data_IF_342723206074
#
_entry.id   IF_342723206074
#
_cell.length_a   1.000
_cell.length_b   1.000
_cell.length_c   1.000
_cell.angle_alpha   90.00
_cell.angle_beta   90.00
_cell.angle_gamma   90.00
#
_symmetry.space_group_name_H-M   'P 1'
#
loop_
_entity.id
_entity.type
_entity.pdbx_description
1 polymer ?
#
# COMPACT_ATOMS: atom_id res chain seq x y z
N UNK A 1 57.87 -48.41 17.78
CA UNK A 1 57.34 -47.66 18.19
C UNK A 1 56.80 -46.31 17.31
N UNK A 2 55.97 -46.30 16.63
CA UNK A 2 55.96 -44.87 16.09
C UNK A 2 55.04 -44.30 14.92
N UNK A 3 53.34 -44.46 14.96
CA UNK A 3 52.40 -44.47 14.12
C UNK A 3 51.85 -42.95 14.24
N UNK A 4 52.43 -42.67 12.84
CA UNK A 4 52.26 -41.24 11.99
C UNK A 4 51.08 -39.75 12.78
N UNK A 5 51.54 -38.91 12.47
CA UNK A 5 50.83 -37.56 13.17
C UNK A 5 49.58 -37.47 11.80
N UNK A 6 49.83 -38.00 10.53
CA UNK A 6 48.90 -38.34 9.43
C UNK A 6 47.43 -38.12 9.62
N UNK A 7 46.87 -39.33 10.36
CA UNK A 7 45.44 -39.55 10.25
C UNK A 7 44.75 -38.31 11.38
N UNK A 8 45.59 -37.76 12.07
CA UNK A 8 44.67 -36.87 13.01
C UNK A 8 44.31 -35.67 12.46
N UNK A 9 44.76 -35.11 11.30
CA UNK A 9 44.00 -33.88 10.69
C UNK A 9 43.49 -34.42 9.56
N UNK A 10 42.29 -35.38 9.10
CA UNK A 10 41.71 -35.96 8.08
C UNK A 10 40.16 -36.04 9.23
N UNK A 11 40.95 -36.90 10.35
CA UNK A 11 39.84 -37.27 11.50
C UNK A 11 39.12 -35.52 11.54
N UNK A 12 40.07 -34.77 12.08
CA UNK A 12 39.61 -33.23 12.27
C UNK A 12 38.93 -32.62 11.50
N UNK A 13 38.61 -32.80 9.93
CA UNK A 13 37.94 -32.09 9.10
C UNK A 13 37.05 -32.74 9.09
N UNK A 14 36.82 -34.18 9.18
CA UNK A 14 36.08 -34.47 8.83
C UNK A 14 34.73 -34.63 10.14
N UNK A 15 35.17 -34.51 11.48
CA UNK A 15 34.43 -34.00 12.40
C UNK A 15 33.73 -32.90 11.87
N UNK A 16 34.63 -31.61 11.81
CA UNK A 16 34.06 -30.65 11.31
C UNK A 16 32.88 -30.04 10.27
N UNK A 17 32.90 -30.89 9.14
CA UNK A 17 32.05 -31.21 7.76
C UNK A 17 31.03 -31.86 8.37
N UNK A 18 30.65 -32.64 9.51
CA UNK A 18 29.59 -33.72 10.08
C UNK A 18 29.25 -32.14 11.29
N UNK A 19 29.69 -31.56 11.59
CA UNK A 19 29.37 -30.83 12.47
C UNK A 19 28.48 -29.28 11.92
N UNK A 20 29.33 -28.99 10.42
CA UNK A 20 28.17 -28.30 9.61
C UNK A 20 27.21 -28.70 9.16
N UNK A 21 27.02 -30.14 8.80
CA UNK A 21 26.26 -30.97 8.30
C UNK A 21 24.78 -30.54 8.81
N UNK A 22 25.82 -30.74 10.60
CA UNK A 22 24.55 -31.51 11.51
C UNK A 22 23.92 -29.64 11.95
N UNK A 23 24.68 -28.76 11.92
CA UNK A 23 23.53 -27.41 12.27
C UNK A 23 23.16 -26.89 10.89
N UNK A 24 23.37 -27.20 9.65
CA UNK A 24 22.21 -27.30 8.77
C UNK A 24 20.75 -27.76 8.57
N UNK A 25 21.31 -29.53 8.98
CA UNK A 25 19.85 -29.82 9.10
C UNK A 25 19.15 -28.86 10.53
N UNK A 26 19.57 -28.38 11.11
CA UNK A 26 18.92 -28.12 12.42
C UNK A 26 18.43 -26.66 12.10
N UNK A 27 19.23 -26.30 11.40
CA UNK A 27 18.54 -24.70 11.02
C UNK A 27 17.12 -25.24 9.84
N UNK A 28 17.62 -25.83 8.77
CA UNK A 28 16.19 -26.38 8.05
C UNK A 28 14.98 -27.25 8.93
N UNK A 29 15.40 -28.14 9.77
CA UNK A 29 14.07 -28.12 10.58
C UNK A 29 13.70 -27.34 11.19
N UNK A 30 14.70 -26.29 12.06
CA UNK A 30 13.57 -25.15 12.72
C UNK A 30 12.79 -24.36 11.86
N UNK A 31 13.33 -24.14 10.40
CA UNK A 31 12.44 -23.59 9.53
C UNK A 31 11.55 -24.04 9.40
N UNK A 32 11.22 -25.29 9.05
CA UNK A 32 10.51 -25.83 8.30
C UNK A 32 9.21 -26.22 9.99
N UNK A 33 9.54 -26.15 10.56
CA UNK A 33 8.62 -26.06 11.97
C UNK A 33 8.18 -24.94 12.26
N UNK A 34 8.58 -24.02 11.54
CA UNK A 34 8.53 -22.35 12.31
C UNK A 34 7.08 -21.92 10.97
N UNK A 35 7.65 -22.94 9.53
CA UNK A 35 6.44 -22.40 8.32
C UNK A 35 5.18 -23.43 8.51
N UNK A 36 5.22 -24.60 9.62
CA UNK A 36 4.27 -25.45 9.97
C UNK A 36 3.71 -25.09 11.16
N UNK A 37 3.89 -24.29 11.57
CA UNK A 37 3.83 -23.73 12.51
C UNK A 37 3.52 -24.39 14.14
N UNK A 38 4.96 -25.35 13.95
CA UNK A 38 5.05 -26.55 15.50
C UNK A 38 5.75 -25.53 16.39
N UNK A 39 6.62 -24.34 15.88
CA UNK A 39 7.31 -23.53 16.72
C UNK A 39 6.84 -22.04 16.25
N UNK A 40 6.51 -21.20 17.25
CA UNK A 40 6.04 -19.78 17.45
C UNK A 40 7.13 -19.18 18.10
N UNK A 41 7.49 -18.15 17.43
CA UNK A 41 8.15 -17.25 18.12
C UNK A 41 7.42 -16.32 18.65
N UNK A 42 7.59 -16.12 20.07
CA UNK A 42 6.32 -15.80 21.29
C UNK A 42 6.05 -13.44 20.32
N UNK A 43 5.33 -13.73 20.91
CA UNK A 43 4.70 -12.39 20.27
C UNK A 43 5.37 -11.09 20.90
N UNK A 44 5.93 -10.71 19.94
CA UNK A 44 6.82 -9.43 19.72
C UNK A 44 6.33 -8.20 20.65
N UNK A 45 7.05 -8.01 22.37
CA UNK A 45 6.53 -7.16 22.99
C UNK A 45 5.78 -6.61 22.47
N UNK A 46 4.83 -5.45 22.45
CA UNK A 46 4.20 -4.59 21.94
C UNK A 46 4.70 -3.22 22.94
N UNK A 47 6.00 -3.19 23.06
CA UNK A 47 5.93 -1.42 23.49
C UNK A 47 4.82 -0.29 23.74
N UNK A 48 4.19 -0.64 24.37
CA UNK A 48 3.10 0.13 24.54
C UNK A 48 3.94 1.56 25.21
N UNK A 49 4.12 2.73 24.32
CA UNK A 49 4.42 4.18 24.86
C UNK A 49 3.42 4.83 25.88
N UNK A 50 3.84 4.39 26.95
CA UNK A 50 2.77 5.43 27.99
C UNK A 50 3.06 6.64 27.74
N UNK A 51 1.99 7.34 27.62
CA UNK A 51 2.10 8.62 27.41
C UNK A 51 1.93 9.07 28.71
N UNK A 52 3.38 9.84 29.06
CA UNK A 52 2.97 10.41 30.51
C UNK A 52 2.45 11.71 30.31
N UNK A 53 0.95 11.57 30.43
CA UNK A 53 0.08 13.03 30.75
C UNK A 53 0.33 13.22 32.66
N UNK A 54 1.21 14.67 32.42
CA UNK A 54 1.34 15.10 34.03
C UNK A 54 0.32 16.13 33.84
N UNK A 55 -0.24 16.03 35.26
CA UNK A 55 -1.96 16.75 35.06
C UNK A 55 -1.55 18.05 35.73
N UNK A 56 -1.48 19.34 34.57
CA UNK A 56 -1.64 20.09 34.58
C UNK A 56 -3.17 20.86 35.46
N UNK A 57 -2.93 21.35 36.49
CA UNK A 57 -4.04 22.29 36.98
C UNK A 57 -3.98 23.29 36.56
N UNK A 58 -4.87 24.10 35.65
CA UNK A 58 -5.11 25.52 35.60
C UNK A 58 -6.59 26.03 35.62
N UNK A 59 -6.93 26.90 36.53
CA UNK A 59 -8.41 27.40 36.66
C UNK A 59 -9.35 27.53 36.01
N UNK A 60 -10.47 27.45 36.31
CA UNK A 60 -12.07 27.67 35.93
C UNK A 60 -11.84 29.44 35.52
N UNK A 61 -12.30 29.62 34.00
CA UNK A 61 -13.24 31.00 34.56
C UNK A 61 -14.57 30.76 34.29
N UNK A 62 -15.50 31.60 34.89
CA UNK A 62 -16.78 31.91 34.90
C UNK A 62 -17.80 31.24 34.31
N UNK A 63 -19.05 30.72 34.84
CA UNK A 63 -20.02 30.18 33.86
C UNK A 63 -20.44 31.11 32.82
N UNK A 64 -20.30 31.20 31.25
CA UNK A 64 -21.13 31.44 29.98
C UNK A 64 -22.31 31.22 29.81
N UNK A 65 -23.27 32.13 29.66
CA UNK A 65 -24.87 31.75 29.42
C UNK A 65 -25.26 30.54 28.44
N UNK A 66 -26.18 29.96 28.78
CA UNK A 66 -26.82 28.74 27.49
C UNK A 66 -27.49 29.24 26.74
N UNK A 67 -27.04 28.95 25.43
CA UNK A 67 -27.56 29.02 24.65
C UNK A 67 -27.94 27.70 24.31
N UNK A 68 -28.93 27.83 23.51
CA UNK A 68 -29.83 26.58 23.33
C UNK A 68 -28.81 25.92 21.92
N UNK A 69 -28.11 24.99 22.25
CA UNK A 69 -27.35 23.65 21.59
C UNK A 69 -28.08 23.62 20.43
N UNK A 70 -28.11 23.82 18.91
CA UNK A 70 -28.24 23.34 17.72
C UNK A 70 -28.26 21.74 17.82
N UNK A 71 -29.27 20.72 18.32
CA UNK A 71 -29.58 19.56 17.63
C UNK A 71 -28.28 19.21 16.93
N UNK A 72 -27.49 18.52 17.37
CA UNK A 72 -26.69 17.67 16.47
C UNK A 72 -26.80 17.57 15.74
N UNK A 73 -26.56 17.49 14.30
CA UNK A 73 -27.47 17.23 12.95
C UNK A 73 -26.77 15.89 12.92
N UNK A 74 -27.59 14.69 12.50
CA UNK A 74 -27.75 14.07 12.41
C UNK A 74 -26.86 13.60 11.99
N UNK A 75 -25.38 12.77 12.33
CA UNK A 75 -24.26 12.00 11.37
C UNK A 75 -24.31 11.28 10.35
N UNK A 76 -23.64 11.99 9.66
CA UNK A 76 -23.62 11.40 8.55
C UNK A 76 -23.75 9.90 8.19
N UNK A 77 -24.58 9.81 6.96
CA UNK A 77 -24.82 8.27 6.90
C UNK A 77 -23.42 8.24 6.57
N UNK A 78 -23.21 6.55 7.41
CA UNK A 78 -21.67 5.98 7.89
C UNK A 78 -21.78 4.99 6.15
N UNK A 79 -21.28 5.23 5.17
CA UNK A 79 -20.85 4.86 4.25
C UNK A 79 -20.25 3.33 4.36
N UNK A 80 -20.95 1.98 4.03
CA UNK A 80 -20.39 0.68 4.63
C UNK A 80 -19.16 0.45 3.41
N UNK A 81 -18.10 0.28 4.48
CA UNK A 81 -16.67 0.27 3.58
C UNK A 81 -16.91 -1.19 2.76
N UNK A 82 -18.02 -2.29 3.02
CA UNK A 82 -18.38 -3.51 1.52
C UNK A 82 -18.97 -2.32 0.34
N UNK A 83 -19.52 -1.83 0.55
CA UNK A 83 -20.50 -0.85 -0.80
C UNK A 83 -19.03 -0.73 -2.21
N UNK A 84 -17.62 -0.18 -1.38
CA UNK A 84 -16.69 0.22 -2.03
C UNK A 84 -15.73 -0.90 -2.88
N UNK A 85 -15.21 -0.91 -4.06
CA UNK A 85 -14.08 -1.52 -4.48
C UNK A 85 -12.88 -0.51 -4.93
N UNK A 86 -11.80 -1.07 -3.86
CA UNK A 86 -10.61 -0.45 -4.50
C UNK A 86 -9.92 -0.82 -5.90
N UNK A 87 -9.69 0.25 -6.64
CA UNK A 87 -9.29 -0.77 -7.71
C UNK A 87 -7.67 0.21 -7.58
N UNK A 88 -6.84 -1.04 -7.65
CA UNK A 88 -5.33 -0.19 -7.57
C UNK A 88 -4.84 -0.79 -9.13
N UNK A 89 -4.05 0.31 -9.31
CA UNK A 89 -3.37 0.04 -10.85
C UNK A 89 -1.77 0.50 -10.62
N UNK A 90 -0.93 -0.25 -11.13
CA UNK A 90 0.63 -0.22 -11.17
C UNK A 90 0.64 -0.94 -12.26
N UNK A 91 2.57 -1.76 -12.46
CA UNK A 91 2.75 -1.69 -13.63
C UNK A 91 3.98 -2.34 -13.12
N UNK A 92 4.04 -3.39 -13.93
CA UNK A 92 4.97 -4.79 -13.40
C UNK A 92 6.11 -4.29 -12.96
N UNK A 93 7.38 -3.39 -13.76
CA UNK A 93 8.09 -2.75 -13.32
C UNK A 93 8.45 -1.89 -11.81
N UNK A 94 7.44 -1.43 -11.39
CA UNK A 94 7.11 -0.71 -9.98
C UNK A 94 6.41 -1.28 -9.11
N UNK A 95 5.75 -2.56 -9.57
CA UNK A 95 5.00 -3.64 -8.47
C UNK A 95 5.77 -3.47 -7.36
N UNK A 96 6.78 -4.74 -7.11
CA UNK A 96 7.40 -4.63 -6.19
C UNK A 96 8.40 -3.91 -4.95
N UNK A 97 8.32 -2.67 -6.13
CA UNK A 97 8.49 -1.19 -5.16
C UNK A 97 7.65 -0.53 -4.42
N UNK A 98 6.49 -0.22 -4.76
CA UNK A 98 5.32 0.45 -5.04
C UNK A 98 4.06 -0.31 -4.21
N UNK A 99 3.47 -1.68 -4.25
CA UNK A 99 2.50 -2.73 -3.66
C UNK A 99 2.63 -2.47 -2.36
N UNK A 100 4.09 -3.55 -1.88
CA UNK A 100 4.21 -3.60 -0.60
C UNK A 100 3.70 -3.25 0.55
N UNK A 101 4.44 -1.48 0.21
CA UNK A 101 4.13 -0.47 1.26
C UNK A 101 2.45 0.01 1.76
N UNK A 102 1.63 -0.54 0.45
CA UNK A 102 0.35 -0.23 0.77
C UNK A 102 -0.36 -1.17 1.28
N UNK A 103 0.10 -2.48 0.97
CA UNK A 103 -0.75 -4.03 1.45
C UNK A 103 -0.07 -3.73 3.00
N UNK A 104 0.97 -3.35 3.60
CA UNK A 104 1.62 -3.31 4.91
C UNK A 104 0.64 -2.22 5.81
N UNK A 105 0.21 -0.77 5.12
CA UNK A 105 -0.42 0.30 5.20
C UNK A 105 -1.66 0.10 5.07
N UNK A 106 -2.21 1.39 3.91
CA UNK A 106 -3.11 2.27 3.63
C UNK A 106 -4.15 0.74 3.15
N UNK A 107 -3.14 -0.35 3.08
CA UNK A 107 -4.94 -1.41 2.54
C UNK A 107 -4.36 -2.87 3.23
N UNK A 108 -3.89 -2.69 4.68
CA UNK A 108 -3.66 -3.43 5.51
C UNK A 108 -4.94 -3.93 6.33
N UNK A 109 -5.73 -2.96 6.74
CA UNK A 109 -7.20 -3.20 7.59
C UNK A 109 -8.03 -3.92 6.46
N UNK A 110 -8.35 -4.73 6.86
CA UNK A 110 -9.55 -5.68 6.12
C UNK A 110 -10.77 -4.75 6.47
N UNK A 111 -11.15 -4.63 7.77
CA UNK A 111 -12.59 -3.93 7.80
C UNK A 111 -12.53 -2.57 7.46
N UNK A 112 -11.79 -1.44 6.71
CA UNK A 112 -11.74 -0.58 6.50
C UNK A 112 -11.49 -0.47 4.60
N UNK A 113 -11.16 -1.83 4.28
CA UNK A 113 -10.54 -2.16 3.26
C UNK A 113 -10.75 -3.69 2.90
N UNK A 114 -12.11 -3.64 3.30
CA UNK A 114 -12.52 -5.31 2.60
C UNK A 114 -12.46 -5.58 1.72
N UNK A 115 -12.88 -4.94 0.69
CA UNK A 115 -12.87 -5.01 -1.05
C UNK A 115 -11.55 -4.78 -2.46
N UNK A 116 -10.65 -5.03 -2.49
CA UNK A 116 -9.32 -4.70 -3.54
C UNK A 116 -9.54 -5.42 -4.39
N UNK A 117 -8.94 -5.25 -5.57
CA UNK A 117 -8.66 -5.58 -6.63
C UNK A 117 -7.31 -4.94 -7.49
N UNK A 118 -6.33 -5.33 -7.70
CA UNK A 118 -4.97 -5.11 -7.92
C UNK A 118 -4.69 -5.40 -9.18
N UNK A 119 -4.18 -4.36 -10.37
CA UNK A 119 -4.13 -4.09 -11.50
C UNK A 119 -2.49 -4.20 -12.21
N UNK A 120 -2.36 -4.37 -13.02
CA UNK A 120 -1.12 -4.55 -14.05
C UNK A 120 -0.82 -5.08 -14.93
N UNK A 121 0.33 -4.54 -15.53
CA UNK A 121 0.51 -5.10 -17.04
C UNK A 121 1.23 -6.70 -16.89
N UNK A 122 1.24 -7.35 -15.49
CA UNK A 122 1.74 -8.84 -15.76
C UNK A 122 1.24 -9.65 -14.43
N UNK A 123 0.89 -10.55 -14.72
CA UNK A 123 0.34 -11.73 -13.95
C UNK A 123 1.31 -12.17 -12.94
N UNK A 124 0.26 -12.07 -11.29
CA UNK A 124 1.41 -12.38 -10.46
C UNK A 124 0.19 -12.20 -9.34
N UNK A 125 1.13 -12.26 -7.86
CA UNK A 125 0.82 -12.41 -7.18
C UNK A 125 1.86 -11.87 -5.47
N UNK A 126 1.02 -11.12 -4.56
CA UNK A 126 1.98 -10.52 -3.79
C UNK A 126 0.88 -10.10 -2.27
N UNK A 127 1.95 -11.20 -1.41
CA UNK A 127 1.10 -11.80 -0.36
C UNK A 127 -0.34 -12.72 -0.21
N UNK A 128 -0.10 -13.76 -1.31
CA UNK A 128 -1.04 -13.97 -1.16
C UNK A 128 -2.11 -13.49 -1.95
N UNK A 129 -2.37 -12.26 -2.15
CA UNK A 129 -3.25 -11.21 -3.38
C UNK A 129 -2.91 -11.40 -4.73
N UNK A 130 -4.01 -11.84 -5.77
CA UNK A 130 -3.88 -11.83 -7.39
C UNK A 130 -3.44 -10.82 -7.89
N UNK A 131 -2.84 -10.14 -8.70
CA UNK A 131 -1.99 -8.90 -9.51
C UNK A 131 -2.86 -9.50 -10.97
N UNK A 132 -3.96 -8.72 -11.58
CA UNK A 132 -4.39 -9.13 -12.75
C UNK A 132 -3.64 -8.21 -13.78
N UNK A 133 -3.27 -9.01 -15.03
CA UNK A 133 -2.92 -8.77 -16.18
C UNK A 133 -3.99 -7.75 -17.14
N UNK A 134 -4.47 -6.90 -16.98
CA UNK A 134 -4.97 -6.15 -17.49
C UNK A 134 -5.39 -6.01 -18.99
N UNK A 135 -3.93 -6.54 -19.50
CA UNK A 135 -3.59 -6.27 -21.03
C UNK A 135 -3.14 -8.06 -21.60
N UNK A 136 -3.76 -8.65 -20.33
CA UNK A 136 -3.82 -10.16 -21.11
C UNK A 136 -4.74 -10.65 -22.12
N UNK A 137 -5.22 -9.47 -22.94
CA UNK A 137 -6.38 -9.79 -24.14
C UNK A 137 -6.45 -8.86 -25.02
N UNK A 138 -4.99 -8.17 -24.84
CA UNK A 138 -4.95 -6.94 -26.02
C UNK A 138 -4.73 -7.65 -27.16
N UNK A 139 -5.49 -7.54 -28.59
CA UNK A 139 -5.44 -7.76 -30.02
C UNK A 139 -4.09 -7.68 -30.17
N UNK A 140 -3.91 -9.31 -31.10
CA UNK A 140 -2.49 -9.18 -31.51
C UNK A 140 -2.03 -7.90 -32.56
N UNK A 141 -2.96 -7.25 -33.30
CA UNK A 141 -2.43 -6.04 -33.99
C UNK A 141 -1.92 -5.00 -32.85
N UNK A 142 -2.40 -4.64 -31.87
CA UNK A 142 -2.10 -3.55 -30.65
C UNK A 142 -0.81 -4.24 -29.55
N UNK A 143 -0.64 -5.53 -29.85
CA UNK A 143 0.71 -6.05 -29.02
C UNK A 143 2.21 -6.45 -29.78
N UNK A 144 1.60 -5.94 -31.26
CA UNK A 144 2.65 -5.89 -32.59
C UNK A 144 3.18 -4.17 -32.57
N UNK A 145 2.34 -3.62 -31.65
CA UNK A 145 2.73 -2.16 -31.73
C UNK A 145 4.06 -1.66 -30.96
N UNK A 146 4.96 -0.40 -30.98
CA UNK A 146 6.13 -0.50 -30.41
C UNK A 146 5.75 0.07 -29.06
N UNK A 147 4.64 0.29 -28.93
CA UNK A 147 3.84 0.50 -26.96
C UNK A 147 4.15 -0.81 -26.42
N UNK A 148 3.99 -1.66 -26.81
CA UNK A 148 4.07 -3.06 -26.61
C UNK A 148 5.49 -3.78 -25.87
N UNK A 149 6.20 -3.09 -26.50
CA UNK A 149 7.71 -3.56 -26.20
C UNK A 149 8.24 -4.09 -24.81
N UNK A 150 7.50 -3.02 -23.89
CA UNK A 150 7.52 -3.70 -22.53
C UNK A 150 7.11 -4.20 -22.10
N UNK A 151 5.32 -4.83 -22.55
CA UNK A 151 4.77 -5.79 -22.26
C UNK A 151 5.43 -7.24 -22.55
N UNK A 152 6.26 -7.18 -23.82
CA UNK A 152 6.95 -8.02 -23.83
C UNK A 152 8.19 -8.27 -22.98
N UNK A 153 9.54 -7.55 -22.98
CA UNK A 153 10.38 -7.47 -22.24
C UNK A 153 10.08 -7.64 -20.74
N UNK A 154 9.51 -7.55 -20.28
CA UNK A 154 8.01 -7.84 -18.77
C UNK A 154 8.22 -9.64 -18.89
N UNK A 155 7.52 -9.86 -19.87
CA UNK A 155 7.39 -11.67 -20.00
C UNK A 155 8.55 -12.15 -20.22
N UNK A 156 9.78 -11.84 -20.91
CA UNK A 156 10.68 -12.28 -21.19
C UNK A 156 11.46 -12.13 -19.67
N UNK A 157 11.55 -11.26 -19.52
CA UNK A 157 12.40 -11.15 -17.66
C UNK A 157 11.90 -12.02 -16.55
N UNK A 158 10.63 -12.32 -16.42
CA UNK A 158 9.94 -13.26 -16.25
C UNK A 158 10.10 -14.67 -16.06
N UNK A 159 9.65 -14.66 -17.63
CA UNK A 159 10.67 -16.36 -18.02
C UNK A 159 12.05 -16.51 -17.84
N UNK A 160 12.72 -15.74 -17.76
CA UNK A 160 14.04 -15.85 -17.59
C UNK A 160 14.79 -15.70 -16.04
N UNK A 161 13.79 -15.49 -15.00
CA UNK A 161 13.53 -15.34 -13.34
C UNK A 161 14.80 -14.26 -13.44
N UNK A 162 14.23 -12.84 -14.26
CA UNK A 162 15.11 -11.90 -13.78
C UNK A 162 14.35 -10.59 -12.85
N UNK A 163 15.02 -10.69 -11.74
CA UNK A 163 14.20 -9.13 -11.00
C UNK A 163 14.31 -8.00 -11.85
N UNK A 164 12.86 -7.49 -11.27
CA UNK A 164 12.59 -6.39 -12.29
C UNK A 164 12.14 -4.86 -11.17
N UNK A 165 12.81 -3.55 -11.39
CA UNK A 165 12.92 -3.05 -10.81
C UNK A 165 13.20 -1.36 -11.64
N UNK A 166 12.90 -0.14 -10.97
CA UNK A 166 13.15 0.84 -11.63
C UNK A 166 14.26 1.60 -11.24
N UNK A 167 15.01 1.10 -10.40
CA UNK A 167 16.31 1.75 -9.28
C UNK A 167 17.17 1.15 -8.95
N UNK A 168 17.16 -0.34 -9.16
CA UNK A 168 18.50 -1.30 -8.57
C UNK A 168 19.22 -1.60 -9.94
N UNK A 169 20.67 -1.70 -9.55
CA UNK A 169 21.95 -1.93 -10.16
C UNK A 169 21.79 -3.52 -10.57
N UNK A 170 20.75 -4.67 -10.58
CA UNK A 170 20.75 -5.75 -9.99
C UNK A 170 19.72 -5.98 -10.90
N UNK A 171 18.97 -5.09 -11.12
CA UNK A 171 17.69 -5.08 -11.69
C UNK A 171 17.15 -4.89 -13.21
N UNK A 172 16.82 -5.55 -13.93
CA UNK A 172 16.80 -5.12 -15.72
C UNK A 172 15.91 -4.13 -15.34
N UNK A 173 16.23 -3.22 -15.83
CA UNK A 173 15.82 -1.62 -16.64
C UNK A 173 14.56 -2.14 -17.35
N UNK A 174 13.87 -1.91 -17.83
CA UNK A 174 12.48 -1.77 -18.67
C UNK A 174 12.33 -0.50 -19.15
N UNK A 175 12.77 0.10 -20.23
CA UNK A 175 12.13 1.52 -20.51
C UNK A 175 10.20 1.52 -20.96
N UNK A 176 9.99 3.20 -20.77
CA UNK A 176 8.92 3.21 -21.46
C UNK A 176 7.53 2.27 -20.78
N UNK A 177 7.66 2.02 -19.65
CA UNK A 177 6.75 1.20 -18.97
C UNK A 177 5.46 2.13 -18.77
N UNK A 178 5.83 3.75 -18.81
CA UNK A 178 4.39 4.45 -18.99
C UNK A 178 3.32 4.46 -20.27
N UNK A 179 3.90 4.49 -21.24
CA UNK A 179 3.71 4.53 -22.42
C UNK A 179 2.56 2.76 -22.33
N UNK A 180 2.51 2.03 -21.19
CA UNK A 180 1.54 0.74 -21.38
C UNK A 180 -0.01 1.39 -20.63
N UNK A 181 0.35 2.67 -19.98
CA UNK A 181 -1.02 3.08 -19.19
C UNK A 181 -2.19 3.36 -19.59
N UNK A 182 -1.59 4.47 -20.69
CA UNK A 182 -3.33 4.27 -21.42
C UNK A 182 -3.98 3.28 -21.97
N UNK A 183 -3.77 2.06 -21.66
CA UNK A 183 -3.96 0.58 -22.18
C UNK A 183 -4.84 0.22 -21.12
N UNK A 184 -4.41 0.31 -19.40
CA UNK A 184 -5.19 -0.26 -18.49
C UNK A 184 -6.65 -0.33 -18.55
N UNK A 185 -6.56 1.45 -18.24
CA UNK A 185 -7.71 2.20 -17.54
C UNK A 185 -9.13 1.50 -17.88
N UNK A 186 -9.65 1.17 -18.82
CA UNK A 186 -10.67 1.36 -19.97
C UNK A 186 -10.74 -0.83 -19.33
N UNK A 187 -10.48 -1.63 -20.04
CA UNK A 187 -10.25 -3.12 -19.35
C UNK A 187 -9.96 -3.33 -18.09
N UNK A 188 -9.13 -1.89 -16.76
CA UNK A 188 -9.40 -2.27 -15.68
C UNK A 188 -10.79 -2.08 -15.35
N UNK A 189 -11.78 -1.10 -15.61
CA UNK A 189 -13.05 -0.82 -15.30
C UNK A 189 -14.20 -2.03 -15.81
N UNK A 190 -13.73 -2.90 -16.96
CA UNK A 190 -14.04 -3.84 -17.44
C UNK A 190 -14.38 -5.08 -16.62
N UNK A 191 -13.34 -5.28 -16.08
CA UNK A 191 -12.45 -6.28 -15.50
C UNK A 191 -13.20 -6.35 -13.90
N UNK A 192 -13.47 -4.73 -13.46
CA UNK A 192 -13.94 -4.79 -12.24
C UNK A 192 -15.76 -4.82 -12.24
N UNK A 193 -16.19 -4.45 -13.29
CA UNK A 193 -17.60 -4.54 -13.52
C UNK A 193 -18.26 -5.88 -13.48
N UNK A 194 -17.36 -6.45 -13.77
CA UNK A 194 -17.82 -8.31 -13.99
C UNK A 194 -17.50 -8.73 -12.59
N UNK A 195 -16.82 -8.76 -12.35
CA UNK A 195 -16.07 -9.47 -11.02
C UNK A 195 -16.50 -9.02 -9.31
N UNK A 196 -17.06 -7.51 -9.65
CA UNK A 196 -17.87 -6.68 -8.84
C UNK A 196 -18.98 -5.84 -8.63
N UNK A 197 -19.72 -7.23 -8.83
CA UNK A 197 -21.25 -6.39 -9.69
C UNK A 197 -21.88 -5.58 -7.54
N UNK A 198 -22.50 -4.89 -8.23
CA UNK A 198 -23.58 -4.20 -7.29
C UNK A 198 -22.38 -3.39 -6.14
N UNK A 199 -21.32 -2.82 -6.30
CA UNK A 199 -20.67 -2.10 -5.82
C UNK A 199 -21.34 -1.02 -5.82
N UNK A 200 -21.09 -0.07 -4.83
CA UNK A 200 -22.12 1.56 -5.16
C UNK A 200 -20.86 2.62 -5.39
N UNK A 201 -19.76 2.48 -4.89
CA UNK A 201 -18.47 2.81 -5.70
C UNK A 201 -17.53 2.03 -5.89
N UNK A 202 -16.55 2.35 -7.26
CA UNK A 202 -15.66 2.16 -7.52
C UNK A 202 -14.26 3.15 -7.38
N UNK A 203 -13.64 3.03 -6.46
CA UNK A 203 -12.56 4.14 -6.23
C UNK A 203 -11.47 3.56 -6.99
N UNK A 204 -10.78 4.29 -7.71
CA UNK A 204 -9.31 4.56 -8.53
C UNK A 204 -7.58 4.86 -7.53
N UNK A 205 -6.87 3.89 -7.87
CA UNK A 205 -5.63 4.32 -6.82
C UNK A 205 -4.39 4.03 -7.60
N UNK A 206 -3.64 5.08 -7.58
CA UNK A 206 -2.39 4.18 -8.46
C UNK A 206 -1.42 4.16 -7.45
N UNK A 207 -0.24 3.25 -7.64
CA UNK A 207 0.61 2.59 -6.37
C UNK A 207 1.64 4.05 -5.87
N UNK A 208 1.53 5.19 -6.36
CA UNK A 208 2.07 6.21 -6.01
C UNK A 208 1.07 6.89 -5.27
N UNK A 209 0.08 6.66 -4.95
CA UNK A 209 -1.02 7.51 -4.23
C UNK A 209 -1.54 6.57 -3.07
N UNK A 210 -2.13 7.32 -1.94
CA UNK A 210 -2.84 6.76 -0.95
C UNK A 210 -4.27 7.91 -0.24
N UNK A 211 -4.80 6.97 0.14
CA UNK A 211 -6.38 7.85 0.10
C UNK A 211 -6.12 7.38 1.89
N UNK A 212 -6.55 8.88 2.89
CA UNK A 212 -7.36 8.88 4.22
C UNK A 212 -8.91 8.47 3.76
N UNK A 213 -8.95 7.07 4.53
CA UNK A 213 -9.99 6.73 3.93
C UNK A 213 -11.34 7.06 4.66
N UNK A 214 -11.55 7.18 5.89
CA UNK A 214 -12.19 7.83 6.38
C UNK A 214 -12.42 8.86 5.83
N UNK A 215 -12.07 9.77 5.72
CA UNK A 215 -12.16 11.21 5.00
C UNK A 215 -13.06 11.04 3.78
N UNK A 216 -12.72 9.67 3.18
CA UNK A 216 -13.36 9.43 1.61
C UNK A 216 -14.33 9.14 1.66
N UNK A 217 -14.63 8.20 2.73
CA UNK A 217 -15.78 7.61 3.44
C UNK A 217 -17.16 8.82 3.29
N UNK A 218 -16.10 9.34 4.45
CA UNK A 218 -17.46 10.52 4.84
C UNK A 218 -18.19 11.56 3.71
N UNK A 219 -16.93 11.69 2.41
CA UNK A 219 -17.30 12.60 1.46
C UNK A 219 -18.22 11.71 0.67
N UNK A 220 -17.72 10.40 0.53
CA UNK A 220 -18.83 9.84 -0.80
C UNK A 220 -20.39 9.18 0.14
N UNK A 221 -20.21 9.26 1.31
CA UNK A 221 -21.85 9.24 1.86
C UNK A 221 -22.87 10.29 1.39
N UNK A 222 -21.76 11.62 0.75
CA UNK A 222 -22.71 12.68 0.56
C UNK A 222 -23.57 12.74 -0.76
N UNK A 223 -23.09 11.77 -1.24
CA UNK A 223 -23.37 11.67 -2.76
C UNK A 223 -24.65 10.46 -2.91
N UNK A 224 -25.48 10.75 -3.63
CA UNK A 224 -26.87 9.68 -4.39
C UNK A 224 -25.31 8.53 -4.81
N UNK A 225 -25.93 7.39 -4.98
CA UNK A 225 -24.78 6.24 -5.67
C UNK A 225 -25.79 5.68 -6.61
N UNK A 226 -27.17 6.07 -6.71
CA UNK A 226 -27.84 5.47 -7.97
C UNK A 226 -28.00 6.82 -9.20
N UNK A 227 -27.21 8.02 -8.64
CA UNK A 227 -26.96 9.48 -10.10
C UNK A 227 -25.79 9.22 -9.76
N UNK A 228 -25.33 9.49 -11.53
CA UNK A 228 -24.20 9.53 -12.16
C UNK A 228 -23.14 10.65 -11.84
N UNK A 229 -22.55 10.37 -10.70
CA UNK A 229 -21.58 11.00 -9.97
C UNK A 229 -19.91 10.85 -10.26
N UNK A 230 -19.84 11.26 -11.75
CA UNK A 230 -18.44 11.49 -11.80
C UNK A 230 -17.63 12.39 -11.17
N UNK A 231 -17.12 12.23 -10.14
CA UNK A 231 -16.17 12.73 -9.16
C UNK A 231 -14.70 12.42 -9.65
N UNK A 232 -14.46 13.16 -10.95
CA UNK A 232 -13.33 12.96 -11.87
C UNK A 232 -12.33 13.99 -11.40
N UNK A 233 -11.70 13.76 -10.05
CA UNK A 233 -10.72 14.58 -9.29
C UNK A 233 -11.47 15.60 -8.33
N UNK A 234 -11.40 15.26 -6.55
CA UNK A 234 -11.48 15.60 -5.93
C UNK A 234 -10.12 16.02 -5.37
N UNK A 235 -9.35 17.37 -5.91
CA UNK A 235 -8.33 17.84 -5.96
C UNK A 235 -7.81 18.10 -4.08
N UNK A 236 -7.05 18.04 -3.95
CA UNK A 236 -6.86 18.59 -2.37
C UNK A 236 -7.03 19.55 -1.86
N UNK A 237 -7.30 20.84 -3.26
CA UNK A 237 -8.21 22.15 -2.61
C UNK A 237 -9.74 21.83 -2.80
N UNK A 238 -10.18 20.94 -3.22
CA UNK A 238 -11.77 20.74 -2.89
C UNK A 238 -12.09 20.20 -1.30
N UNK A 239 -10.88 19.34 -1.30
CA UNK A 239 -10.73 19.28 0.23
C UNK A 239 -10.63 19.88 1.45
N UNK A 240 -9.62 20.44 1.10
CA UNK A 240 -9.27 21.81 2.00
C UNK A 240 -10.43 22.49 1.98
N UNK A 241 -11.18 23.74 0.85
CA UNK A 241 -11.79 24.59 1.11
C UNK A 241 -13.21 23.73 1.52
N UNK A 242 -13.80 22.72 1.30
CA UNK A 242 -14.97 22.75 1.37
C UNK A 242 -15.21 21.70 2.94
N UNK A 243 -14.54 21.07 3.61
CA UNK A 243 -14.50 20.55 4.82
C UNK A 243 -13.11 20.56 5.80
N UNK A 244 -11.86 21.52 5.52
CA UNK A 244 -10.44 21.73 6.09
C UNK A 244 -10.95 23.45 6.72
N UNK A 245 -11.27 24.52 5.83
CA UNK A 245 -10.99 25.42 5.70
C UNK A 245 -12.29 26.46 6.72
N UNK A 246 -13.42 25.60 5.99
CA UNK A 246 -14.46 26.34 7.51
C UNK A 246 -14.07 26.17 8.77
N UNK A 247 -13.47 25.33 8.68
CA UNK A 247 -12.73 24.75 10.41
C UNK A 247 -11.62 25.42 10.73
N UNK A 248 -11.23 26.36 9.68
CA UNK A 248 -9.50 26.88 10.30
C UNK A 248 -9.79 28.30 11.53
N UNK A 249 -9.33 28.83 12.20
CA UNK A 249 -9.52 29.73 12.90
C UNK A 249 -8.53 30.89 12.21
N UNK A 250 -8.50 32.30 11.65
CA UNK A 250 -7.72 33.52 11.43
C UNK A 250 -6.51 33.38 12.49
N UNK A 251 -6.45 32.94 13.45
CA UNK A 251 -5.44 32.81 14.75
C UNK A 251 -5.74 31.26 15.34
N UNK A 252 -4.79 30.90 15.50
CA UNK A 252 -4.38 30.07 16.71
C UNK A 252 -3.53 30.44 17.71
N UNK A 253 -3.69 30.62 18.95
CA UNK A 253 -2.92 31.36 19.73
C UNK A 253 -1.61 30.30 20.26
N UNK A 254 -1.78 28.88 19.98
CA UNK A 254 -0.44 28.33 20.38
C UNK A 254 -0.40 27.20 19.02
N UNK A 255 -0.37 27.16 18.09
CA UNK A 255 0.00 26.60 17.04
C UNK A 255 0.97 26.73 16.79
N UNK A 256 2.19 25.47 17.65
CA UNK A 256 3.67 24.68 16.65
C UNK A 256 3.25 23.78 15.97
N UNK A 257 3.81 23.69 14.73
CA UNK A 257 4.09 22.96 13.71
C UNK A 257 5.53 22.14 13.40
N UNK A 258 6.32 22.68 14.49
CA UNK A 258 7.61 21.88 14.96
C UNK A 258 8.93 22.10 13.62
N UNK A 259 8.20 22.73 12.43
CA UNK A 259 9.10 22.62 11.42
C UNK A 259 10.13 23.89 11.23
N UNK A 260 11.29 23.54 11.38
CA UNK A 260 12.44 24.17 11.28
C UNK A 260 12.64 24.87 10.11
N UNK A 261 12.20 24.61 8.72
CA UNK A 261 11.89 25.50 7.40
C UNK A 261 11.02 25.97 7.02
N UNK A 262 10.56 27.18 5.76
CA UNK A 262 9.66 27.00 5.58
C UNK A 262 10.09 27.32 3.72
N UNK A 263 9.50 26.44 3.11
CA UNK A 263 9.72 26.65 1.41
C UNK A 263 8.33 26.83 0.89
N UNK A 264 8.45 27.76 0.16
CA UNK A 264 7.39 28.76 -0.81
C UNK A 264 7.51 27.74 -2.15
N UNK A 265 6.30 27.01 -2.94
CA UNK A 265 6.57 26.41 -4.01
C UNK A 265 6.22 27.36 -5.14
N UNK A 266 5.69 28.64 -4.95
CA UNK A 266 6.04 29.57 -5.67
C UNK A 266 6.47 31.16 -5.29
N UNK A 267 7.65 31.89 -5.72
CA UNK A 267 7.81 32.99 -5.87
C UNK A 267 6.42 34.42 -6.44
N UNK A 268 5.31 33.99 -5.22
CA UNK A 268 4.77 35.32 -6.30
C UNK A 268 5.34 36.70 -5.61
N UNK A 269 6.22 37.10 -6.69
CA UNK A 269 6.75 38.39 -6.57
C UNK A 269 5.74 39.76 -6.72
N UNK A 270 5.58 40.33 -5.45
CA UNK A 270 4.91 41.15 -5.48
C UNK A 270 4.92 42.41 -5.97
#
# INVERSE_FOLDING_TARGET
MGAEPYNRGRLLRRAKAFTYIFLLICIFLTLLSLDNGILTLGPATKMYVQSAASPRTHNAPAAKQNTPKPSPAAAPPALDPASVLIMVKTGATALWQRLPIHLSTTLSDGTRTPNIAIYSDAATAIAGRPIVDVLANASSALRASPDFRTWHAVRAAARDNRYLDQQGDEALYVPGAWRLDKYKFVPMVAHAARNFPGKQWYVFMEDDTFYFWDSLYAWLATFDADEPVFGGSVRYKDVFTDLVEPKLTAVEDEWDNLAEEKHYSSQTVV
#
